data_IF_588333930378
#
_entry.id   IF_588333930378
#
_cell.length_a   1.000
_cell.length_b   1.000
_cell.length_c   1.000
_cell.angle_alpha   90.00
_cell.angle_beta   90.00
_cell.angle_gamma   90.00
#
_symmetry.space_group_name_H-M   'P 1'
#
loop_
_entity.id
_entity.type
_entity.pdbx_description
1 polymer ?
#
# COMPACT_ATOMS: atom_id res chain seq x y z
N UNK A 1 -50.71 -27.56 7.45
CA UNK A 1 -49.77 -27.53 6.58
C UNK A 1 -48.19 -28.29 6.71
N UNK A 2 -47.78 -28.40 5.80
CA UNK A 2 -46.60 -28.91 5.57
C UNK A 2 -45.34 -27.71 4.70
N UNK A 3 -44.83 -27.72 5.58
CA UNK A 3 -43.31 -26.54 5.22
C UNK A 3 -42.87 -26.99 4.02
N UNK A 4 -42.25 -26.08 3.65
CA UNK A 4 -41.41 -26.78 2.00
C UNK A 4 -39.78 -26.62 2.79
N UNK A 5 -38.97 -27.01 2.55
CA UNK A 5 -37.63 -27.42 3.30
C UNK A 5 -36.40 -27.47 2.07
N UNK A 6 -36.58 -26.39 1.14
CA UNK A 6 -36.11 -26.31 0.06
C UNK A 6 -34.65 -26.00 0.38
N UNK A 7 -33.37 -26.04 0.06
CA UNK A 7 -32.07 -24.93 0.24
C UNK A 7 -31.91 -23.53 0.30
N UNK A 8 -33.78 -23.39 -0.51
CA UNK A 8 -33.68 -21.75 -0.38
C UNK A 8 -34.72 -21.29 -0.37
N UNK A 9 -36.05 -21.74 0.84
CA UNK A 9 -36.40 -21.38 1.48
C UNK A 9 -36.36 -20.68 2.91
N UNK A 10 -36.82 -19.33 2.28
CA UNK A 10 -36.42 -18.04 3.28
C UNK A 10 -34.90 -17.40 3.18
N UNK A 11 -34.12 -17.53 2.32
CA UNK A 11 -32.93 -16.95 1.44
C UNK A 11 -33.97 -14.98 1.04
N UNK A 12 -34.75 -14.74 1.19
CA UNK A 12 -35.52 -13.79 0.30
C UNK A 12 -34.39 -12.23 0.82
N UNK A 13 -34.29 -12.41 2.05
CA UNK A 13 -33.72 -10.85 2.51
C UNK A 13 -31.99 -11.06 2.25
N UNK A 14 -31.62 -12.30 2.66
CA UNK A 14 -30.51 -12.81 2.91
C UNK A 14 -29.59 -12.82 1.07
N UNK A 15 -30.20 -12.84 0.05
CA UNK A 15 -29.76 -13.45 -1.30
C UNK A 15 -30.05 -11.82 -2.06
N UNK A 16 -31.11 -11.28 -1.37
CA UNK A 16 -31.38 -9.88 -1.91
C UNK A 16 -30.26 -9.57 -2.29
N UNK A 17 -29.98 -8.38 -3.10
CA UNK A 17 -28.86 -7.37 -3.62
C UNK A 17 -29.89 -5.64 -3.91
N UNK A 18 -28.92 -5.22 -3.13
CA UNK A 18 -28.92 -3.75 -3.17
C UNK A 18 -29.16 -3.29 -4.88
N UNK A 19 -30.00 -1.96 -5.28
CA UNK A 19 -30.37 -1.72 -6.62
C UNK A 19 -29.34 -1.08 -7.64
N UNK A 20 -28.07 -0.65 -6.76
CA UNK A 20 -26.96 -0.43 -7.59
C UNK A 20 -26.04 -1.78 -7.71
N UNK A 21 -25.89 -2.79 -6.96
CA UNK A 21 -25.49 -3.83 -6.66
C UNK A 21 -25.78 -4.99 -7.69
N UNK A 22 -26.88 -4.94 -8.31
CA UNK A 22 -27.69 -6.00 -9.15
C UNK A 22 -26.77 -5.94 -10.51
N UNK A 23 -26.54 -7.37 -10.71
CA UNK A 23 -26.19 -7.62 -12.22
C UNK A 23 -24.70 -7.58 -11.93
N UNK A 24 -23.42 -7.25 -11.09
CA UNK A 24 -22.35 -7.16 -10.70
C UNK A 24 -21.53 -8.35 -9.64
N UNK A 25 -21.18 -8.76 -10.12
CA UNK A 25 -20.03 -9.81 -9.57
C UNK A 25 -18.73 -9.18 -8.41
N UNK A 26 -19.18 -9.71 -6.92
CA UNK A 26 -18.39 -8.84 -6.24
C UNK A 26 -16.44 -9.14 -6.69
N UNK A 27 -16.07 -8.44 -7.04
CA UNK A 27 -14.57 -8.46 -7.69
C UNK A 27 -13.51 -8.88 -6.73
N UNK A 28 -13.37 -7.80 -5.66
CA UNK A 28 -12.92 -7.61 -4.59
C UNK A 28 -12.32 -9.48 -4.10
N UNK A 29 -13.80 -10.12 -3.82
CA UNK A 29 -13.85 -11.39 -3.11
C UNK A 29 -12.94 -12.40 -4.04
N UNK A 30 -13.24 -12.33 -5.55
CA UNK A 30 -13.20 -13.13 -6.38
C UNK A 30 -11.33 -13.31 -6.74
N UNK A 31 -10.82 -12.32 -6.40
CA UNK A 31 -9.41 -12.18 -6.41
C UNK A 31 -8.64 -12.38 -5.51
N UNK A 32 -9.00 -12.13 -4.02
CA UNK A 32 -8.91 -12.17 -2.89
C UNK A 32 -7.99 -13.98 -2.82
N UNK A 33 -7.10 -13.99 -2.05
CA UNK A 33 -6.11 -15.47 -2.15
C UNK A 33 -6.26 -15.93 -0.92
N UNK A 34 -6.88 -17.17 -0.35
CA UNK A 34 -6.84 -17.32 1.05
C UNK A 34 -5.90 -18.66 1.07
N UNK A 35 -5.07 -18.51 1.46
CA UNK A 35 -3.78 -19.68 2.43
C UNK A 35 -4.38 -20.49 3.63
N UNK A 36 -3.95 -22.21 3.45
CA UNK A 36 -4.35 -22.45 4.34
C UNK A 36 -3.99 -22.19 6.21
N UNK A 37 -5.37 -22.11 6.80
CA UNK A 37 -5.05 -21.97 8.32
C UNK A 37 -5.70 -20.48 8.21
N UNK A 38 -6.37 -19.82 7.20
CA UNK A 38 -7.10 -18.75 6.69
C UNK A 38 -8.14 -18.46 8.01
N UNK A 39 -8.53 -17.77 8.71
CA UNK A 39 -9.93 -17.27 9.26
C UNK A 39 -10.21 -16.70 8.09
N UNK A 40 -11.92 -17.22 7.47
CA UNK A 40 -12.63 -16.69 6.89
C UNK A 40 -14.29 -16.62 7.16
N UNK A 41 -14.97 -15.71 7.14
CA UNK A 41 -16.63 -15.44 7.36
C UNK A 41 -17.34 -15.89 5.99
N UNK A 42 -18.26 -16.57 6.37
CA UNK A 42 -19.20 -17.25 4.93
C UNK A 42 -20.03 -15.96 4.86
N UNK A 43 -20.03 -15.17 3.84
CA UNK A 43 -21.32 -14.60 3.41
C UNK A 43 -21.53 -14.91 2.15
N UNK A 44 -22.77 -15.34 1.56
CA UNK A 44 -24.00 -15.52 0.85
C UNK A 44 -23.81 -14.56 -0.37
N UNK A 45 -23.74 -14.48 -1.44
CA UNK A 45 -23.55 -13.88 -2.21
C UNK A 45 -24.71 -14.34 -3.49
N UNK A 46 -25.78 -13.42 -3.43
CA UNK A 46 -27.04 -13.62 -4.53
C UNK A 46 -26.82 -13.73 -6.22
N UNK A 47 -25.49 -13.04 -6.72
CA UNK A 47 -25.33 -12.35 -7.82
C UNK A 47 -24.63 -13.91 -8.46
N UNK A 48 -24.13 -14.60 -7.36
CA UNK A 48 -23.07 -16.05 -8.20
C UNK A 48 -23.99 -17.35 -7.33
N UNK A 49 -24.55 -18.66 -8.14
CA UNK A 49 -25.36 -19.55 -7.48
C UNK A 49 -24.40 -20.56 -7.27
N UNK A 50 -23.44 -21.04 -8.16
CA UNK A 50 -22.32 -21.72 -8.17
C UNK A 50 -21.57 -21.89 -6.94
N UNK A 51 -21.13 -23.13 -6.23
CA UNK A 51 -20.83 -23.15 -5.33
C UNK A 51 -20.92 -22.57 -3.34
N UNK A 52 -22.25 -21.85 -3.08
CA UNK A 52 -23.27 -21.23 -3.00
C UNK A 52 -23.15 -22.39 -1.30
N UNK A 53 -22.82 -22.22 -0.52
CA UNK A 53 -23.30 -22.56 0.99
C UNK A 53 -24.89 -22.89 1.39
N UNK A 54 -25.11 -23.74 2.31
CA UNK A 54 -26.56 -23.49 2.65
C UNK A 54 -26.95 -22.08 3.69
N UNK A 55 -28.08 -21.40 3.56
CA UNK A 55 -28.91 -20.86 4.69
C UNK A 55 -27.64 -20.66 6.15
N UNK A 56 -27.77 -21.73 6.52
CA UNK A 56 -27.52 -22.33 7.99
C UNK A 56 -25.85 -21.49 8.21
N UNK A 57 -24.84 -21.20 7.30
CA UNK A 57 -24.22 -20.83 7.18
C UNK A 57 -23.47 -19.53 7.21
N UNK A 58 -24.65 -18.89 6.81
CA UNK A 58 -24.68 -17.33 6.37
C UNK A 58 -23.80 -16.41 7.91
N UNK A 59 -22.86 -16.14 8.17
CA UNK A 59 -22.05 -15.51 8.79
C UNK A 59 -21.07 -16.22 9.78
N UNK A 60 -20.92 -17.54 9.42
CA UNK A 60 -20.61 -18.52 9.91
C UNK A 60 -19.11 -18.33 9.77
N UNK A 61 -17.99 -18.43 11.09
CA UNK A 61 -16.71 -18.46 10.74
C UNK A 61 -16.21 -19.50 10.70
N UNK A 62 -15.01 -19.73 9.76
CA UNK A 62 -14.29 -20.79 9.34
C UNK A 62 -13.26 -21.06 9.14
N UNK A 63 -12.14 -22.16 8.87
CA UNK A 63 -10.95 -22.14 8.29
C UNK A 63 -10.79 -22.65 7.43
N UNK A 64 -9.53 -21.94 6.21
CA UNK A 64 -9.55 -22.84 4.95
C UNK A 64 -8.45 -24.43 5.39
N UNK A 65 -9.14 -24.82 5.03
CA UNK A 65 -7.96 -25.97 4.34
C UNK A 65 -7.26 -26.46 3.62
N UNK A 66 -7.98 -25.95 2.41
CA UNK A 66 -7.14 -26.43 1.07
C UNK A 66 -8.37 -25.56 0.23
N UNK A 67 -7.49 -25.56 -1.20
CA UNK A 67 -7.80 -25.27 -2.02
C UNK A 67 -8.47 -25.90 -3.05
N UNK A 68 -9.06 -26.10 -3.58
CA UNK A 68 -10.31 -27.30 -4.48
C UNK A 68 -10.28 -26.60 -6.52
N UNK A 69 -9.37 -26.44 -6.61
CA UNK A 69 -10.07 -25.68 -8.23
C UNK A 69 -10.46 -24.35 -7.89
N UNK A 70 -11.69 -24.07 -8.30
CA UNK A 70 -11.92 -22.70 -7.99
C UNK A 70 -12.70 -22.00 -6.62
N UNK A 71 -13.11 -22.97 -5.64
CA UNK A 71 -13.52 -23.71 -4.36
C UNK A 71 -12.20 -23.14 -3.12
N UNK A 72 -13.16 -23.43 -2.20
CA UNK A 72 -12.12 -23.78 -1.09
C UNK A 72 -12.78 -24.49 -0.19
N UNK A 73 -11.94 -25.37 0.14
CA UNK A 73 -12.48 -26.23 1.43
C UNK A 73 -12.61 -25.79 2.72
N UNK A 74 -13.68 -24.98 3.65
CA UNK A 74 -13.58 -24.59 4.43
C UNK A 74 -13.92 -25.20 5.92
N UNK A 75 -13.30 -25.44 6.99
CA UNK A 75 -14.17 -26.37 7.74
C UNK A 75 -14.86 -25.19 8.86
N UNK A 76 -15.99 -25.43 9.37
CA UNK A 76 -17.17 -24.70 9.74
C UNK A 76 -17.76 -25.68 10.73
N UNK A 77 -17.88 -24.92 12.44
CA UNK A 77 -18.84 -25.65 13.06
C UNK A 77 -20.19 -24.91 13.26
N UNK A 78 -20.88 -26.60 12.93
CA UNK A 78 -22.73 -25.99 13.15
C UNK A 78 -22.77 -26.56 14.68
N UNK A 79 -22.74 -25.42 15.28
CA UNK A 79 -22.46 -25.62 17.31
C UNK A 79 -22.01 -26.48 17.46
N UNK A 80 -21.73 -27.45 18.02
CA UNK A 80 -21.12 -28.37 18.18
C UNK A 80 -20.63 -30.02 16.73
N UNK A 81 -20.95 -29.77 15.83
CA UNK A 81 -20.76 -30.65 15.02
C UNK A 81 -19.68 -29.86 13.73
N UNK A 82 -18.80 -30.26 13.76
CA UNK A 82 -17.51 -30.11 12.76
C UNK A 82 -18.05 -30.84 11.59
N UNK A 83 -18.24 -29.38 10.26
CA UNK A 83 -18.30 -29.91 9.34
C UNK A 83 -17.49 -29.46 7.95
N UNK A 84 -17.39 -30.02 7.21
CA UNK A 84 -16.44 -29.50 5.86
C UNK A 84 -17.45 -28.84 4.77
N UNK A 85 -16.97 -27.89 4.63
CA UNK A 85 -17.70 -26.97 3.25
C UNK A 85 -16.94 -26.24 1.49
N UNK A 86 -17.46 -26.45 1.17
CA UNK A 86 -16.69 -26.71 -0.21
C UNK A 86 -17.50 -25.37 -0.80
N UNK A 87 -16.94 -24.24 -0.56
CA UNK A 87 -17.04 -22.57 -0.91
C UNK A 87 -16.60 -21.79 -1.81
N UNK A 88 -17.11 -21.07 -2.89
CA UNK A 88 -16.37 -20.32 -3.74
C UNK A 88 -15.71 -18.86 -3.38
N UNK A 89 -14.79 -18.06 -3.60
CA UNK A 89 -14.41 -17.23 -3.26
C UNK A 89 -15.43 -16.07 -2.76
N UNK A 90 -16.76 -15.77 -3.85
CA UNK A 90 -17.35 -14.74 -3.73
C UNK A 90 -18.33 -15.05 -2.89
N UNK A 91 -18.36 -16.16 -2.19
CA UNK A 91 -19.15 -16.22 -1.03
C UNK A 91 -18.25 -16.41 0.19
N UNK A 92 -17.22 -16.10 0.52
CA UNK A 92 -16.07 -15.57 1.28
C UNK A 92 -15.82 -14.47 1.50
N UNK A 93 -15.67 -14.17 2.94
CA UNK A 93 -14.57 -12.50 3.41
C UNK A 93 -13.66 -13.08 4.44
N UNK A 94 -12.63 -12.29 4.31
CA UNK A 94 -11.56 -12.61 5.49
C UNK A 94 -12.35 -12.48 6.64
N UNK A 95 -11.98 -13.12 7.84
CA UNK A 95 -12.38 -12.34 9.00
C UNK A 95 -11.65 -11.65 9.66
N UNK A 96 -12.42 -10.07 10.48
CA UNK A 96 -11.33 -9.42 11.51
C UNK A 96 -10.76 -9.96 12.07
N UNK A 97 -8.97 -10.07 12.27
CA UNK A 97 -8.17 -10.92 12.79
C UNK A 97 -7.46 -12.03 12.05
N UNK A 98 -7.75 -12.03 10.48
CA UNK A 98 -6.98 -12.67 9.79
C UNK A 98 -5.45 -12.05 9.57
N UNK A 99 -4.39 -12.35 9.98
CA UNK A 99 -3.16 -11.87 9.03
C UNK A 99 -3.39 -11.55 7.95
N UNK A 100 -3.24 -10.26 7.22
CA UNK A 100 -3.38 -8.86 6.25
C UNK A 100 -2.41 -10.15 5.41
N UNK A 101 -2.84 -10.67 4.01
CA UNK A 101 -1.65 -11.30 3.11
C UNK A 101 -0.22 -10.25 3.19
N UNK A 102 0.60 -10.60 3.45
CA UNK A 102 1.52 -9.95 3.14
C UNK A 102 1.76 -10.34 1.51
N UNK A 103 0.90 -8.89 0.84
CA UNK A 103 1.39 -8.81 -0.11
C UNK A 103 2.38 -9.07 -0.24
N UNK A 104 3.86 -9.66 -0.78
CA UNK A 104 5.04 -9.25 -1.32
C UNK A 104 5.53 -8.58 -1.80
N UNK A 105 6.01 -7.30 -1.22
CA UNK A 105 6.17 -6.39 -1.97
C UNK A 105 7.75 -6.58 -1.91
N UNK A 106 7.64 -6.37 -3.54
CA UNK A 106 8.91 -6.31 -4.19
C UNK A 106 10.62 -6.07 -3.27
N UNK A 107 10.56 -6.58 -2.41
CA UNK A 107 11.96 -6.51 -2.08
C UNK A 107 12.93 -7.52 -2.73
N UNK A 108 13.72 -6.94 -3.29
CA UNK A 108 14.72 -7.89 -3.97
C UNK A 108 15.41 -8.62 -3.37
N UNK A 109 15.13 -10.19 -3.97
CA UNK A 109 15.35 -11.56 -3.68
C UNK A 109 17.29 -11.18 -3.09
N UNK A 110 17.53 -11.24 -2.16
CA UNK A 110 18.90 -11.56 -1.51
C UNK A 110 18.94 -12.77 -1.08
N UNK A 111 19.29 -13.93 -1.60
CA UNK A 111 19.55 -15.08 -0.94
C UNK A 111 21.04 -15.14 -0.43
N UNK A 112 21.18 -15.55 1.20
CA UNK A 112 22.13 -16.16 1.67
C UNK A 112 21.58 -16.29 3.06
N UNK A 113 21.36 -17.76 4.05
CA UNK A 113 22.21 -18.30 3.79
C UNK A 113 21.77 -19.10 5.63
N UNK A 114 21.68 -19.93 5.89
CA UNK A 114 21.94 -20.18 7.79
C UNK A 114 22.53 -19.63 8.01
N UNK A 115 21.85 -19.44 9.19
CA UNK A 115 22.63 -19.19 10.44
C UNK A 115 21.97 -19.20 11.68
N UNK A 116 22.19 -20.14 12.81
CA UNK A 116 21.42 -20.65 13.87
C UNK A 116 21.29 -19.01 14.62
N UNK A 117 20.17 -19.49 15.77
CA UNK A 117 20.43 -18.72 17.47
C UNK A 117 20.09 -17.29 17.18
N UNK A 118 19.00 -16.83 18.45
CA UNK A 118 18.49 -15.78 18.94
C UNK A 118 19.21 -15.79 19.80
N UNK A 119 19.47 -14.42 20.13
CA UNK A 119 18.77 -13.40 21.39
C UNK A 119 18.46 -12.35 21.22
N UNK A 120 17.23 -12.24 21.88
CA UNK A 120 16.59 -10.69 21.59
C UNK A 120 17.65 -9.95 22.88
N UNK A 121 18.26 -8.78 22.28
CA UNK A 121 18.17 -7.12 23.16
C UNK A 121 17.29 -5.89 22.05
N UNK A 122 16.20 -5.63 23.26
CA UNK A 122 15.45 -4.18 21.96
C UNK A 122 16.03 -3.29 21.82
N UNK A 123 15.50 -2.44 20.94
CA UNK A 123 15.71 -0.95 20.23
C UNK A 123 14.65 -0.29 20.17
N UNK A 124 14.63 0.75 21.33
CA UNK A 124 13.60 1.92 21.66
C UNK A 124 12.84 2.00 20.41
N UNK A 125 11.79 2.46 20.26
CA UNK A 125 11.16 2.86 19.09
C UNK A 125 11.32 4.59 18.93
N UNK A 126 12.32 4.97 18.15
CA UNK A 126 12.80 5.99 17.76
C UNK A 126 11.61 6.95 17.40
N UNK A 127 10.82 7.92 17.62
CA UNK A 127 9.83 9.18 17.62
C UNK A 127 10.32 9.42 15.97
N UNK A 128 9.16 9.20 15.13
CA UNK A 128 9.14 10.41 14.17
C UNK A 128 10.04 11.31 13.33
N UNK A 129 10.10 12.20 14.58
CA UNK A 129 10.53 13.52 14.50
C UNK A 129 12.83 13.38 14.98
N UNK A 130 12.81 12.16 15.57
CA UNK A 130 14.12 11.63 15.32
C UNK A 130 14.40 11.28 14.18
N UNK A 131 13.46 10.05 13.81
CA UNK A 131 13.95 9.85 12.43
C UNK A 131 14.08 10.46 11.33
N UNK A 132 13.21 11.53 11.20
CA UNK A 132 13.30 12.34 10.51
C UNK A 132 14.39 14.11 10.59
N UNK A 133 14.99 14.39 11.40
CA UNK A 133 16.03 14.86 12.04
C UNK A 133 17.48 14.17 11.49
N UNK A 134 17.66 12.57 11.99
CA UNK A 134 18.68 12.03 11.11
C UNK A 134 18.57 11.46 9.68
N UNK A 135 17.64 11.46 9.07
CA UNK A 135 17.78 12.05 7.39
C UNK A 135 18.20 13.43 7.04
N UNK A 136 17.64 14.61 7.64
CA UNK A 136 18.42 15.72 7.24
C UNK A 136 19.69 15.80 7.56
N UNK A 137 20.40 15.54 9.04
CA UNK A 137 21.39 15.24 8.78
C UNK A 137 22.23 14.41 7.54
N UNK A 138 21.67 13.12 6.96
CA UNK A 138 22.37 12.38 6.38
C UNK A 138 22.47 12.87 5.06
N UNK A 139 21.28 13.65 4.50
CA UNK A 139 21.26 14.73 3.21
C UNK A 139 21.94 15.62 3.74
N UNK A 140 22.24 16.54 3.99
CA UNK A 140 23.25 17.55 4.62
C UNK A 140 24.57 17.14 3.86
N UNK A 141 25.36 15.97 4.59
CA UNK A 141 26.35 15.26 4.67
C UNK A 141 26.40 15.08 3.54
N UNK A 142 25.41 14.89 2.53
CA UNK A 142 25.15 14.52 0.63
C UNK A 142 25.48 15.89 -0.12
N UNK A 143 25.36 17.27 0.31
CA UNK A 143 25.60 18.14 -0.29
C UNK A 143 27.07 18.48 -0.67
N UNK A 144 27.96 17.31 -0.08
CA UNK A 144 29.91 18.00 -0.82
C UNK A 144 29.99 17.44 -1.88
N UNK A 145 28.69 16.54 -2.83
CA UNK A 145 29.21 15.48 -3.53
C UNK A 145 27.87 16.70 -4.52
N UNK A 146 27.78 17.80 -4.34
CA UNK A 146 27.07 18.75 -5.63
C UNK A 146 28.01 19.75 -6.15
N UNK A 147 28.06 20.24 -7.21
CA UNK A 147 28.85 20.88 -7.78
C UNK A 147 27.89 22.17 -7.71
N UNK A 148 28.10 23.29 -6.53
CA UNK A 148 27.69 24.80 -6.50
C UNK A 148 28.57 25.79 -7.13
N UNK A 149 29.39 25.60 -8.13
CA UNK A 149 29.64 26.27 -9.50
C UNK A 149 28.66 26.43 -10.20
N UNK A 150 27.90 25.87 -10.65
CA UNK A 150 27.14 26.02 -11.59
C UNK A 150 25.47 26.00 -11.20
N UNK A 151 25.34 25.64 -9.56
CA UNK A 151 24.01 26.33 -9.17
C UNK A 151 24.35 27.79 -8.47
N UNK A 152 25.21 28.27 -8.05
CA UNK A 152 25.08 29.11 -7.03
C UNK A 152 25.20 29.08 -5.72
N UNK A 153 25.09 30.17 -5.10
CA UNK A 153 25.25 29.75 -3.10
C UNK A 153 24.14 30.71 -2.85
N UNK A 154 22.56 30.16 -2.30
CA UNK A 154 21.99 31.36 -1.92
C UNK A 154 21.91 31.48 -0.75
N UNK A 155 21.45 32.20 0.14
CA UNK A 155 21.41 32.63 1.90
C UNK A 155 19.94 32.28 1.91
N UNK A 156 19.89 31.64 3.64
CA UNK A 156 18.68 31.16 4.05
C UNK A 156 17.68 31.94 4.27
N UNK A 157 18.18 33.58 3.82
CA UNK A 157 17.37 34.95 3.93
C UNK A 157 16.15 34.91 2.43
N UNK A 158 17.27 34.75 1.61
CA UNK A 158 16.46 34.86 0.51
C UNK A 158 15.65 33.43 -0.08
N UNK A 159 15.19 32.78 0.97
CA UNK A 159 14.38 31.25 0.20
C UNK A 159 12.96 31.63 -0.57
N UNK A 160 13.05 30.58 -1.32
CA UNK A 160 11.89 30.93 -2.14
C UNK A 160 11.01 29.81 -1.40
N UNK A 161 9.63 29.89 -1.99
CA UNK A 161 8.62 28.59 -1.84
C UNK A 161 8.39 27.62 -2.62
N UNK A 162 9.55 26.85 -2.82
CA UNK A 162 9.66 25.97 -3.46
C UNK A 162 8.86 24.58 -3.09
N UNK A 163 7.70 24.47 -2.35
CA UNK A 163 6.60 23.85 -2.50
C UNK A 163 5.37 24.09 -3.87
N UNK A 164 5.88 25.18 -3.99
CA UNK A 164 4.88 25.45 -5.58
C UNK A 164 5.30 24.39 -6.56
N UNK A 165 6.31 24.22 -7.01
CA UNK A 165 6.77 23.22 -8.09
C UNK A 165 5.66 21.96 -7.73
N UNK A 166 5.22 21.86 -8.57
CA UNK A 166 4.58 20.15 -8.27
C UNK A 166 5.55 19.15 -8.06
N UNK A 167 5.31 18.36 -7.39
CA UNK A 167 6.33 16.83 -6.61
C UNK A 167 7.57 17.57 -5.91
N UNK A 168 7.43 18.43 -5.01
CA UNK A 168 7.92 19.13 -3.92
C UNK A 168 6.57 19.15 -2.43
N UNK A 169 7.17 18.67 -1.86
CA UNK A 169 6.32 18.55 -0.59
C UNK A 169 7.25 19.27 0.71
N UNK A 170 6.63 19.47 1.75
CA UNK A 170 7.08 20.06 3.17
C UNK A 170 8.46 19.36 3.01
N UNK A 171 8.50 18.18 3.22
CA UNK A 171 9.59 17.36 3.80
C UNK A 171 10.85 17.04 2.55
N UNK A 172 10.53 17.55 1.43
CA UNK A 172 11.41 17.43 -0.01
C UNK A 172 12.34 18.87 0.10
N UNK A 173 11.19 20.00 0.62
CA UNK A 173 11.97 21.28 0.72
C UNK A 173 12.69 21.54 1.77
N UNK A 174 12.49 21.08 2.83
CA UNK A 174 13.30 20.74 3.57
C UNK A 174 14.55 19.96 3.97
N UNK A 175 14.74 19.03 2.50
CA UNK A 175 16.04 18.42 2.18
C UNK A 175 17.10 19.38 1.59
N UNK A 176 16.31 19.86 0.28
CA UNK A 176 16.49 20.39 -0.75
C UNK A 176 17.46 21.88 0.44
N UNK A 177 16.47 22.28 1.29
CA UNK A 177 17.30 23.49 2.30
C UNK A 177 18.60 23.01 2.68
N UNK A 178 18.33 21.92 3.35
CA UNK A 178 19.58 20.77 4.29
C UNK A 178 20.64 20.63 3.12
N UNK A 179 20.27 20.84 1.45
CA UNK A 179 21.51 20.74 0.63
C UNK A 179 22.05 21.97 0.21
N UNK A 180 21.44 22.87 0.76
CA UNK A 180 22.00 24.52 0.25
C UNK A 180 21.24 25.04 -0.79
N UNK A 181 19.97 24.65 -0.97
CA UNK A 181 18.90 24.95 -2.51
C UNK A 181 17.89 25.81 -1.68
N UNK A 182 18.01 26.60 -1.87
CA UNK A 182 17.11 27.47 -1.42
C UNK A 182 15.93 28.54 -1.94
N UNK A 183 16.12 28.64 -3.60
CA UNK A 183 15.85 29.35 -4.88
C UNK A 183 15.23 28.77 -5.91
N UNK A 184 14.06 28.84 -6.73
CA UNK A 184 13.68 28.54 -7.71
C UNK A 184 15.30 28.67 -8.93
N UNK A 185 15.95 30.07 -8.72
CA UNK A 185 17.25 30.23 -9.89
C UNK A 185 18.52 29.12 -9.76
N UNK A 186 18.06 28.50 -8.29
CA UNK A 186 19.21 27.26 -8.59
C UNK A 186 18.77 26.03 -9.31
N UNK A 187 17.41 25.84 -8.69
CA UNK A 187 16.31 25.12 -9.53
C UNK A 187 16.68 25.11 -10.89
N UNK A 188 16.29 26.07 -11.33
CA UNK A 188 16.27 26.42 -12.71
C UNK A 188 17.48 26.35 -14.03
N UNK A 189 18.49 26.04 -12.93
CA UNK A 189 20.01 26.23 -13.67
C UNK A 189 20.93 24.64 -13.51
N UNK A 190 20.05 23.88 -12.99
CA UNK A 190 20.08 22.48 -12.82
C UNK A 190 20.04 22.09 -14.32
N UNK A 191 21.28 21.05 -14.91
CA UNK A 191 21.54 19.98 -15.51
C UNK A 191 21.02 18.97 -16.03
N UNK A 192 21.07 18.06 -16.41
CA UNK A 192 20.46 17.12 -16.39
C UNK A 192 21.68 15.84 -15.53
N UNK A 193 22.66 15.84 -15.71
CA UNK A 193 23.29 15.26 -14.45
C UNK A 193 23.47 15.18 -12.92
N UNK A 194 23.38 16.65 -12.74
CA UNK A 194 23.02 17.59 -10.91
C UNK A 194 21.69 17.47 -11.22
N UNK A 195 20.54 16.97 -11.84
CA UNK A 195 19.52 16.47 -11.50
C UNK A 195 19.27 15.05 -10.51
N UNK A 196 20.39 14.15 -11.56
CA UNK A 196 20.37 13.09 -10.95
C UNK A 196 21.04 12.83 -9.78
N UNK A 197 22.08 13.73 -9.46
CA UNK A 197 22.96 13.99 -7.89
C UNK A 197 22.67 14.68 -7.24
N UNK A 198 21.06 15.90 -7.41
CA UNK A 198 20.01 16.17 -6.71
C UNK A 198 18.90 15.41 -6.16
N UNK A 199 18.45 14.02 -7.11
CA UNK A 199 17.51 13.34 -6.67
C UNK A 199 17.85 12.48 -5.98
N UNK A 200 19.22 11.68 -5.69
CA UNK A 200 20.07 10.67 -5.47
C UNK A 200 20.33 11.60 -3.95
N UNK A 201 21.16 12.54 -3.70
CA UNK A 201 21.22 13.34 -2.36
C UNK A 201 20.38 13.47 -1.41
N UNK A 202 19.40 13.74 -1.95
CA UNK A 202 17.42 13.31 -1.30
C UNK A 202 16.97 12.25 -0.74
N UNK A 203 17.63 11.20 -1.53
CA UNK A 203 17.33 9.74 -0.93
C UNK A 203 15.86 9.72 -1.51
N UNK A 204 15.43 10.29 -1.86
CA UNK A 204 13.94 10.04 -2.90
C UNK A 204 13.95 8.98 -4.39
N UNK A 205 12.53 8.99 -4.85
CA UNK A 205 12.46 8.11 -5.71
C UNK A 205 13.08 8.25 -7.04
N UNK A 206 13.45 7.46 -7.52
CA UNK A 206 14.45 7.60 -8.48
C UNK A 206 14.10 8.14 -9.98
N UNK A 207 14.31 8.88 -10.33
CA UNK A 207 13.80 10.02 -11.81
C UNK A 207 12.81 10.99 -11.53
N UNK A 208 12.56 11.38 -10.27
CA UNK A 208 11.48 11.76 -9.91
C UNK A 208 11.34 13.64 -10.13
N UNK A 209 12.76 14.19 -10.36
CA UNK A 209 12.79 15.10 -10.06
C UNK A 209 13.07 15.32 -11.52
N UNK A 210 13.78 14.84 -12.77
CA UNK A 210 13.23 14.60 -14.28
C UNK A 210 11.59 14.83 -14.75
N UNK A 211 11.16 13.42 -14.28
CA UNK A 211 9.53 13.26 -14.62
C UNK A 211 8.85 14.71 -14.27
N UNK A 212 8.98 14.78 -13.11
CA UNK A 212 7.85 16.34 -12.68
C UNK A 212 8.85 17.72 -13.12
N UNK A 213 9.57 17.70 -14.16
CA UNK A 213 9.90 18.61 -14.40
C UNK A 213 10.08 19.74 -13.56
N UNK A 214 11.13 19.87 -12.49
CA UNK A 214 11.59 20.62 -11.35
C UNK A 214 12.34 22.10 -12.43
N UNK A 215 13.11 21.88 -13.23
CA UNK A 215 13.52 22.64 -13.47
C UNK A 215 12.97 23.74 -14.79
N UNK A 216 11.74 23.19 -15.64
CA UNK A 216 11.09 23.62 -16.12
C UNK A 216 10.22 24.47 -15.53
N UNK A 217 9.62 24.13 -14.74
CA UNK A 217 8.87 24.70 -13.66
C UNK A 217 8.99 25.77 -12.62
N UNK A 218 10.63 25.86 -12.18
CA UNK A 218 11.04 26.74 -11.72
C UNK A 218 11.46 27.78 -12.51
N UNK A 219 11.99 27.75 -14.61
CA UNK A 219 11.92 28.72 -15.01
C UNK A 219 10.28 29.67 -15.16
N UNK A 220 9.65 28.79 -15.51
CA UNK A 220 7.88 29.28 -15.39
C UNK A 220 8.13 30.35 -14.75
N UNK A 221 8.57 30.25 -13.33
CA UNK A 221 8.10 30.96 -11.98
C UNK A 221 8.68 32.02 -11.87
N UNK A 222 10.34 31.88 -12.26
CA UNK A 222 10.97 33.17 -12.30
C UNK A 222 11.03 34.10 -13.29
N UNK A 223 10.06 33.51 -14.25
CA UNK A 223 9.43 34.76 -15.70
C UNK A 223 8.04 35.36 -15.15
N UNK A 224 7.69 34.55 -14.02
CA UNK A 224 5.95 35.35 -13.57
C UNK A 224 6.49 36.60 -12.55
N UNK A 225 8.20 36.29 -12.25
CA UNK A 225 7.86 36.99 -10.66
C UNK A 225 9.00 38.34 -11.34
N UNK A 226 9.61 38.29 -12.80
CA UNK A 226 9.72 39.68 -13.16
C UNK A 226 8.83 40.57 -14.20
#
# INVERSE_FOLDING_TARGET
MKRSHGTRQGTRSILSRSKSQRGRINITRVIHSYSEGDKVSIVLDGAQQKGMPHRRFQGATGTVRAKQGRAFIVDVHDKNMAKTLIVRPEHLRPADGAPKPEVPRRQGQKVKGEATDAPAKGSTSKSKQDKKKAELERVRERAKSIDFKVLGTAKASDKDDLQIIKGVGPFIEEKLNALGIYTYLQISKMKGDLEDQVNEAIEFFPGRVKRDQWVNQAKDLLNEEE
#
